data_IF_853302966411
#
_entry.id   IF_853302966411
#
_cell.length_a   1.000
_cell.length_b   1.000
_cell.length_c   1.000
_cell.angle_alpha   90.00
_cell.angle_beta   90.00
_cell.angle_gamma   90.00
#
_symmetry.space_group_name_H-M   'P 1'
#
loop_
_entity.id
_entity.type
_entity.pdbx_description
1 polymer ?
#
# COMPACT_ATOMS: atom_id res chain seq x y z
N UNK A 1 -24.83 10.89 5.24
CA UNK A 1 -24.57 11.05 3.55
C UNK A 1 -25.64 10.22 3.04
N UNK A 2 -26.46 11.06 1.67
CA UNK A 2 -27.31 9.87 1.31
C UNK A 2 -26.67 8.41 0.30
N UNK A 3 -27.06 6.95 0.57
CA UNK A 3 -25.92 6.05 0.42
C UNK A 3 -26.55 6.07 -1.13
N UNK A 4 -27.35 6.58 -2.32
CA UNK A 4 -27.40 6.50 -3.66
C UNK A 4 -26.23 7.02 -4.46
N UNK A 5 -26.36 8.69 -3.58
CA UNK A 5 -25.27 9.38 -3.85
C UNK A 5 -23.91 9.05 -3.71
N UNK A 6 -23.66 8.37 -2.63
CA UNK A 6 -21.95 7.37 -2.34
C UNK A 6 -22.25 6.64 -3.08
N UNK A 7 -23.19 5.75 -3.40
CA UNK A 7 -22.94 4.69 -4.21
C UNK A 7 -22.29 5.32 -5.86
N UNK A 8 -23.15 6.40 -5.99
CA UNK A 8 -22.33 6.89 -7.75
C UNK A 8 -21.16 7.80 -7.53
N UNK A 9 -20.39 8.26 -6.47
CA UNK A 9 -19.54 8.38 -6.07
C UNK A 9 -18.40 7.95 -6.54
N UNK A 10 -18.78 6.54 -5.81
CA UNK A 10 -17.75 5.82 -5.82
C UNK A 10 -17.89 4.72 -7.33
N UNK A 11 -18.78 4.68 -7.97
CA UNK A 11 -18.85 4.54 -9.58
C UNK A 11 -17.69 4.93 -10.76
N UNK A 12 -18.14 6.96 -10.20
CA UNK A 12 -17.28 7.91 -11.03
C UNK A 12 -15.98 7.48 -11.00
N UNK A 13 -15.55 7.17 -9.66
CA UNK A 13 -14.24 7.06 -9.07
C UNK A 13 -13.24 5.55 -9.59
N UNK A 14 -14.01 5.06 -9.52
CA UNK A 14 -13.64 3.25 -9.97
C UNK A 14 -13.86 3.16 -11.42
N UNK A 15 -14.66 3.87 -12.29
CA UNK A 15 -15.07 4.03 -13.59
C UNK A 15 -13.80 4.19 -14.60
N UNK A 16 -12.60 5.21 -14.26
CA UNK A 16 -11.26 5.68 -14.75
C UNK A 16 -10.68 4.33 -15.12
N UNK A 17 -10.39 3.03 -14.00
CA UNK A 17 -9.69 2.01 -13.83
C UNK A 17 -9.20 1.84 -15.29
N UNK A 18 -10.59 2.03 -16.05
CA UNK A 18 -9.91 1.07 -17.55
C UNK A 18 -9.20 1.93 -18.93
N UNK A 19 -9.42 3.48 -18.31
CA UNK A 19 -8.81 4.75 -19.16
C UNK A 19 -7.48 5.14 -18.60
N UNK A 20 -6.91 5.91 -19.99
CA UNK A 20 -5.40 5.94 -19.52
C UNK A 20 -5.29 6.62 -18.16
N UNK A 21 -4.37 6.09 -17.37
CA UNK A 21 -3.38 7.13 -16.19
C UNK A 21 -3.39 8.08 -15.95
N UNK A 22 -4.06 9.29 -14.96
CA UNK A 22 -4.11 10.13 -14.86
C UNK A 22 -5.50 11.11 -15.08
N UNK A 23 -6.47 10.30 -15.64
CA UNK A 23 -7.97 10.57 -16.11
C UNK A 23 -8.81 11.26 -14.77
N UNK A 24 -9.04 12.66 -14.81
CA UNK A 24 -9.50 13.33 -14.02
C UNK A 24 -10.88 12.86 -13.86
N UNK A 25 -11.05 12.57 -12.31
CA UNK A 25 -12.47 12.45 -11.82
C UNK A 25 -13.23 13.57 -11.56
N UNK A 26 -14.43 14.02 -12.27
CA UNK A 26 -15.31 15.19 -12.11
C UNK A 26 -16.23 14.96 -10.86
N UNK A 27 -15.98 15.40 -9.45
CA UNK A 27 -16.61 15.49 -8.25
C UNK A 27 -17.12 16.90 -8.35
N UNK A 28 -18.15 17.22 -7.78
CA UNK A 28 -18.46 18.73 -7.56
C UNK A 28 -18.21 18.80 -6.04
N UNK A 29 -17.66 20.04 -5.86
CA UNK A 29 -17.00 20.38 -4.46
C UNK A 29 -18.43 20.16 -3.50
N UNK A 30 -19.79 20.08 -3.39
CA UNK A 30 -20.86 19.49 -2.48
C UNK A 30 -20.44 18.12 -2.67
N UNK A 31 -20.85 17.11 -3.35
CA UNK A 31 -19.95 15.60 -3.12
C UNK A 31 -18.72 15.68 -2.23
N UNK A 32 -17.98 16.32 -2.53
CA UNK A 32 -16.43 16.26 -2.11
C UNK A 32 -16.81 16.56 -0.38
N UNK A 33 -17.09 18.04 -0.56
CA UNK A 33 -17.51 18.87 1.65
C UNK A 33 -18.31 17.46 2.31
N UNK A 34 -19.43 17.27 1.44
CA UNK A 34 -19.78 15.70 2.02
C UNK A 34 -19.56 14.49 2.15
N UNK A 35 -18.34 13.96 1.65
CA UNK A 35 -17.77 13.40 2.05
C UNK A 35 -17.05 13.54 3.23
N UNK A 36 -16.14 14.85 2.96
CA UNK A 36 -15.31 15.26 4.62
C UNK A 36 -16.00 15.14 5.52
N UNK A 37 -17.65 15.88 5.29
CA UNK A 37 -17.98 15.85 6.19
C UNK A 37 -18.78 14.38 6.99
N UNK A 38 -19.33 13.84 6.09
CA UNK A 38 -19.79 12.56 6.89
C UNK A 38 -18.33 11.25 7.31
N UNK A 39 -17.75 11.54 6.84
CA UNK A 39 -16.44 10.58 7.29
C UNK A 39 -15.39 11.37 8.64
N UNK A 40 -15.68 12.07 8.48
CA UNK A 40 -15.02 13.14 10.09
C UNK A 40 -16.23 12.52 11.00
N UNK A 41 -17.25 12.36 10.97
CA UNK A 41 -18.29 12.20 12.03
C UNK A 41 -17.87 10.47 12.61
N UNK A 42 -18.11 9.83 11.36
CA UNK A 42 -17.15 8.23 11.60
C UNK A 42 -15.78 8.43 12.22
N UNK A 43 -15.12 9.28 11.86
CA UNK A 43 -14.17 9.01 12.13
C UNK A 43 -14.37 9.44 14.12
N UNK A 44 -14.52 10.78 14.53
CA UNK A 44 -14.85 11.12 15.65
C UNK A 44 -15.79 9.83 16.71
N UNK A 45 -16.68 9.09 16.23
CA UNK A 45 -17.42 7.73 17.03
C UNK A 45 -16.67 6.81 17.10
N UNK A 46 -15.54 6.74 16.37
CA UNK A 46 -14.20 5.75 16.37
C UNK A 46 -13.54 6.08 17.52
N UNK A 47 -12.50 5.19 18.25
CA UNK A 47 -11.36 5.52 19.04
C UNK A 47 -10.05 5.82 18.28
N UNK A 48 -9.34 6.51 18.82
CA UNK A 48 -7.83 7.10 18.24
C UNK A 48 -7.32 5.92 18.27
N UNK A 49 -6.77 4.75 18.96
CA UNK A 49 -6.23 3.74 18.46
C UNK A 49 -7.42 2.75 18.44
N UNK A 50 -7.47 2.30 17.16
CA UNK A 50 -8.30 1.22 16.77
C UNK A 50 -7.98 -0.22 17.29
N UNK A 51 -9.37 -1.22 17.59
CA UNK A 51 -8.92 -2.08 17.97
C UNK A 51 -9.87 -2.84 16.82
N UNK A 52 -8.69 -4.28 16.10
CA UNK A 52 -9.56 -4.20 15.01
C UNK A 52 -8.93 -5.71 14.81
N UNK A 53 -9.81 -6.77 13.99
CA UNK A 53 -9.50 -8.12 13.68
C UNK A 53 -9.14 -8.26 12.01
N UNK A 54 -8.41 -9.81 12.28
CA UNK A 54 -7.99 -10.19 11.14
C UNK A 54 -8.93 -11.04 10.71
N UNK A 55 -9.40 -11.40 9.03
CA UNK A 55 -8.30 -11.04 8.41
C UNK A 55 -8.54 -9.64 7.63
N UNK A 56 -7.09 -9.09 7.93
CA UNK A 56 -6.75 -7.25 7.22
C UNK A 56 -5.50 -7.38 6.38
N UNK A 57 -5.97 -6.13 5.53
CA UNK A 57 -4.69 -5.94 4.07
C UNK A 57 -4.50 -4.27 4.76
N UNK A 58 -3.06 -4.20 4.97
CA UNK A 58 -2.28 -3.41 5.55
C UNK A 58 -1.67 -2.53 4.60
N UNK A 59 -2.30 -0.92 4.41
CA UNK A 59 -1.49 -0.99 2.90
C UNK A 59 -0.80 0.94 3.58
N UNK A 60 0.67 0.93 3.16
CA UNK A 60 1.30 2.26 3.68
C UNK A 60 1.06 3.62 2.70
N UNK A 61 1.78 4.46 2.69
CA UNK A 61 1.99 5.56 1.70
C UNK A 61 1.51 5.31 0.62
N UNK A 62 0.31 6.45 -0.10
CA UNK A 62 -0.37 6.22 -1.68
C UNK A 62 -0.16 7.47 -2.35
N UNK A 63 -0.22 8.62 -1.40
CA UNK A 63 0.62 10.06 -1.96
C UNK A 63 0.00 10.30 -3.33
N UNK A 64 -1.34 10.53 -3.31
CA UNK A 64 -2.07 10.83 -4.87
C UNK A 64 -1.94 10.33 -5.89
N UNK A 65 -1.08 9.16 -5.77
CA UNK A 65 -0.64 7.88 -6.96
C UNK A 65 -2.32 7.03 -7.52
N UNK A 66 -3.13 7.79 -7.98
CA UNK A 66 -4.65 7.27 -7.50
C UNK A 66 -4.52 6.07 -8.51
N UNK A 67 -3.93 5.58 -9.85
CA UNK A 67 -4.12 4.80 -11.12
C UNK A 67 -3.56 3.37 -10.16
N UNK A 68 -2.64 3.81 -9.08
CA UNK A 68 -1.58 2.31 -8.41
C UNK A 68 -2.85 1.87 -7.29
N UNK A 69 -3.71 3.13 -6.23
CA UNK A 69 -4.19 3.06 -5.51
C UNK A 69 -5.62 1.90 -5.70
N UNK A 70 -5.68 1.94 -7.28
CA UNK A 70 -6.71 1.38 -8.12
C UNK A 70 -6.09 0.31 -8.28
N UNK A 71 -4.94 -0.22 -8.58
CA UNK A 71 -4.31 -1.25 -9.18
C UNK A 71 -4.31 -2.02 -7.89
N UNK A 72 -3.90 -1.80 -6.67
CA UNK A 72 -3.78 -1.82 -5.14
C UNK A 72 -5.57 -2.91 -4.96
N UNK A 73 -6.72 -1.84 -5.23
CA UNK A 73 -7.40 -2.93 -5.24
C UNK A 73 -8.29 -4.04 -5.96
N UNK A 74 -7.96 -3.89 -7.06
CA UNK A 74 -7.90 -4.90 -8.43
C UNK A 74 -7.46 -6.07 -7.71
N UNK A 75 -5.92 -6.20 -7.31
CA UNK A 75 -5.34 -7.32 -7.27
C UNK A 75 -5.73 -7.74 -5.48
N UNK A 76 -5.69 -7.17 -4.22
CA UNK A 76 -5.86 -7.68 -2.93
C UNK A 76 -7.63 -7.67 -2.91
N UNK A 77 -8.35 -6.90 -3.96
CA UNK A 77 -10.23 -7.17 -4.02
C UNK A 77 -10.80 -5.82 -3.52
N UNK A 78 -11.56 -5.21 -4.23
CA UNK A 78 -12.08 -4.20 -4.01
C UNK A 78 -13.07 -4.04 -2.36
N UNK A 79 -12.62 -3.45 -1.84
CA UNK A 79 -13.94 -3.26 -0.74
C UNK A 79 -15.64 -3.89 -1.20
N UNK A 80 -16.39 -4.53 -0.33
CA UNK A 80 -16.03 -5.16 0.92
C UNK A 80 -15.35 -6.46 0.70
N UNK A 81 -14.92 -6.85 -0.36
CA UNK A 81 -14.36 -8.05 -0.34
C UNK A 81 -13.16 -8.14 0.34
N UNK A 82 -12.36 -7.16 0.31
CA UNK A 82 -11.46 -7.51 1.64
C UNK A 82 -11.13 -6.59 2.73
N UNK A 83 -10.87 -6.43 3.70
CA UNK A 83 -10.58 -5.64 4.79
C UNK A 83 -9.36 -4.89 4.80
N UNK A 84 -9.52 -3.15 4.55
CA UNK A 84 -8.27 -2.69 4.18
C UNK A 84 -8.02 -1.67 6.07
N UNK A 85 -6.64 -2.02 6.39
CA UNK A 85 -5.82 -0.39 6.88
C UNK A 85 -4.72 0.01 6.28
N UNK A 86 -5.45 1.54 6.36
CA UNK A 86 -4.09 2.53 5.67
C UNK A 86 -3.59 3.04 6.35
N UNK A 87 -2.29 2.77 6.37
CA UNK A 87 -1.62 3.57 7.41
C UNK A 87 -1.32 5.26 7.41
N UNK A 88 -1.55 5.82 6.16
CA UNK A 88 -1.26 7.01 6.16
C UNK A 88 -0.77 7.94 4.80
N UNK A 89 -0.58 9.30 4.80
CA UNK A 89 -0.29 9.82 3.70
C UNK A 89 -0.85 9.26 2.33
N UNK A 90 -2.35 9.78 2.42
CA UNK A 90 -2.60 9.34 0.93
C UNK A 90 -2.37 10.56 0.19
N UNK A 91 -2.09 11.86 0.70
CA UNK A 91 -2.32 13.17 -0.24
C UNK A 91 -0.49 14.02 -0.29
N UNK A 92 -0.13 14.64 -1.00
CA UNK A 92 0.81 15.20 -1.41
C UNK A 92 1.78 14.52 -2.82
N UNK A 93 2.39 15.20 -3.18
CA UNK A 93 3.54 14.83 -3.81
C UNK A 93 3.02 13.95 -5.09
N UNK A 94 1.70 13.17 -5.49
CA UNK A 94 1.38 12.35 -6.77
C UNK A 94 0.71 13.91 -7.65
N UNK A 95 0.13 13.49 -8.45
CA UNK A 95 -0.80 13.98 -9.81
C UNK A 95 -2.50 14.04 -9.21
N UNK A 96 -3.30 13.07 -8.41
CA UNK A 96 -4.12 12.92 -8.16
C UNK A 96 -4.93 12.95 -6.87
N UNK A 97 -4.45 13.64 -6.36
CA UNK A 97 -4.44 13.57 -4.63
C UNK A 97 -6.03 13.82 -4.22
N UNK A 98 -6.67 14.29 -4.76
CA UNK A 98 -8.13 14.81 -4.63
C UNK A 98 -8.93 13.03 -4.91
N UNK A 99 -8.86 12.33 -5.92
CA UNK A 99 -9.34 11.43 -6.13
C UNK A 99 -9.01 10.20 -5.40
N UNK A 100 -7.90 9.98 -4.92
CA UNK A 100 -7.10 9.10 -4.06
C UNK A 100 -8.04 9.36 -2.50
N UNK A 101 -7.74 10.52 -1.82
CA UNK A 101 -8.70 10.67 -0.89
C UNK A 101 -10.14 10.95 -0.95
N UNK A 102 -10.43 10.99 -2.14
CA UNK A 102 -12.11 11.04 -2.26
C UNK A 102 -12.68 9.58 -2.09
N UNK A 103 -12.27 9.12 -2.61
CA UNK A 103 -11.69 7.35 -2.76
C UNK A 103 -11.90 6.50 -1.72
N UNK A 104 -10.69 6.98 -0.80
CA UNK A 104 -10.47 6.15 0.63
C UNK A 104 -11.98 6.79 1.41
N UNK A 105 -12.22 8.16 1.65
CA UNK A 105 -13.33 8.53 2.36
C UNK A 105 -14.53 8.03 2.17
N UNK A 106 -14.90 7.77 0.51
CA UNK A 106 -16.01 7.05 0.11
C UNK A 106 -16.33 6.11 1.04
N UNK A 107 -14.77 5.41 0.55
CA UNK A 107 -15.23 3.72 0.97
C UNK A 107 -15.14 3.57 2.68
N UNK A 108 -14.63 4.40 3.39
CA UNK A 108 -14.90 4.23 4.85
C UNK A 108 -16.36 4.78 5.35
N UNK A 109 -17.20 5.65 4.56
CA UNK A 109 -18.06 5.63 4.94
C UNK A 109 -19.39 4.69 4.33
N UNK A 110 -18.56 4.42 3.35
CA UNK A 110 -19.61 2.72 3.09
C UNK A 110 -19.63 1.51 3.27
N UNK A 111 -18.18 1.12 3.93
CA UNK A 111 -18.23 0.07 5.03
C UNK A 111 -16.90 1.17 6.33
N UNK A 112 -18.00 1.56 6.96
CA UNK A 112 -17.04 2.05 8.08
C UNK A 112 -16.35 0.95 9.25
N UNK A 113 -16.68 -0.02 9.43
CA UNK A 113 -16.21 -1.43 10.28
C UNK A 113 -15.35 -2.48 9.02
N UNK A 114 -14.72 -2.34 7.77
CA UNK A 114 -14.23 -3.14 7.37
C UNK A 114 -13.32 -2.13 6.55
N UNK A 115 -13.29 -1.13 6.49
CA UNK A 115 -12.09 0.12 5.82
C UNK A 115 -11.81 1.34 6.99
N UNK A 116 -10.30 1.04 6.86
CA UNK A 116 -9.84 1.92 8.44
C UNK A 116 -8.63 2.60 7.95
N UNK A 117 -8.81 3.98 8.02
CA UNK A 117 -7.65 5.13 7.57
C UNK A 117 -6.95 5.79 8.91
N UNK A 118 -5.93 5.70 9.27
CA UNK A 118 -4.95 6.17 10.23
C UNK A 118 -4.53 7.42 9.91
N UNK A 119 -3.52 8.73 10.02
CA UNK A 119 -3.24 9.59 9.95
C UNK A 119 -1.81 9.56 10.45
N UNK A 120 -1.71 10.09 8.47
CA UNK A 120 0.01 10.31 8.28
C UNK A 120 0.34 11.71 8.42
N UNK A 121 1.83 12.12 8.25
CA UNK A 121 2.33 13.07 8.59
C UNK A 121 1.91 13.95 7.66
N UNK A 122 1.44 14.00 6.27
CA UNK A 122 0.71 14.18 4.73
C UNK A 122 -0.47 14.72 5.38
N UNK A 123 -1.30 14.60 6.21
CA UNK A 123 -2.81 14.58 6.62
C UNK A 123 -2.90 15.77 7.80
N UNK A 124 -2.27 16.55 7.80
CA UNK A 124 -1.91 18.14 8.13
C UNK A 124 -1.58 19.32 7.73
N UNK A 125 -1.95 20.55 7.92
CA UNK A 125 -2.38 21.70 7.22
C UNK A 125 -0.96 22.22 6.90
N UNK A 126 0.01 22.16 7.85
CA UNK A 126 1.22 22.86 7.77
C UNK A 126 2.22 21.83 6.44
N UNK A 127 2.07 20.58 6.70
CA UNK A 127 2.83 20.02 5.39
C UNK A 127 2.02 20.08 4.03
N UNK A 128 0.67 19.80 3.98
CA UNK A 128 -0.09 19.76 2.43
C UNK A 128 -0.56 20.88 2.15
N UNK A 129 -0.01 21.65 2.72
CA UNK A 129 0.32 23.44 1.91
C UNK A 129 1.39 23.90 1.40
N UNK A 130 1.94 22.88 1.40
CA UNK A 130 3.71 23.01 0.57
C UNK A 130 3.93 22.09 -0.58
N UNK A 131 3.46 20.76 -0.25
CA UNK A 131 3.63 19.52 -0.88
C UNK A 131 2.85 18.61 -1.92
N UNK A 132 1.79 19.78 -2.29
CA UNK A 132 0.68 19.65 -3.68
C UNK A 132 -0.64 19.80 -2.80
N UNK A 133 -1.12 19.03 -1.97
CA UNK A 133 -2.32 19.21 -1.66
C UNK A 133 -3.20 20.17 -1.79
N UNK A 134 -2.21 21.27 -0.95
CA UNK A 134 -3.31 22.66 -1.19
C UNK A 134 -3.38 23.24 -2.73
N UNK A 135 -2.53 23.22 -3.49
CA UNK A 135 -2.07 23.77 -4.81
C UNK A 135 -2.99 23.23 -5.44
N UNK A 136 -3.38 21.70 -5.27
CA UNK A 136 -4.10 21.05 -5.91
C UNK A 136 -5.81 21.39 -5.84
N UNK A 137 -5.91 21.48 -4.54
CA UNK A 137 -7.81 21.75 -3.87
C UNK A 137 -7.72 23.09 -4.89
N UNK A 138 -6.61 24.36 -4.38
CA UNK A 138 -6.86 25.69 -4.94
C UNK A 138 -7.10 25.94 -6.07
N UNK A 139 -6.11 24.93 -7.42
CA UNK A 139 -6.64 25.02 -8.65
C UNK A 139 -7.74 24.60 -9.58
N UNK A 140 -7.97 23.15 -8.54
CA UNK A 140 -9.36 22.61 -8.99
C UNK A 140 -10.38 22.98 -8.45
N UNK A 141 -10.58 23.35 -7.47
CA UNK A 141 -11.95 24.20 -6.89
C UNK A 141 -11.69 25.33 -6.03
N UNK A 142 -11.43 25.15 -4.75
CA UNK A 142 -10.79 26.73 -4.13
C UNK A 142 -10.46 26.27 -2.55
N UNK A 143 -9.74 27.34 -1.66
CA UNK A 143 -9.61 27.05 -0.86
C UNK A 143 -10.18 26.87 0.66
N UNK A 144 -10.93 26.99 0.67
CA UNK A 144 -12.25 26.48 1.66
C UNK A 144 -12.38 25.05 1.39
N UNK A 145 -12.32 24.16 -0.01
CA UNK A 145 -12.53 22.77 0.26
C UNK A 145 -11.00 22.47 0.92
N UNK A 146 -10.33 22.45 0.72
CA UNK A 146 -9.01 22.57 1.56
C UNK A 146 -8.57 22.43 3.13
N UNK A 147 -9.32 23.47 3.42
CA UNK A 147 -10.07 23.60 4.87
C UNK A 147 -11.14 22.70 5.09
N UNK A 148 -11.85 22.11 4.54
CA UNK A 148 -12.50 21.20 4.59
C UNK A 148 -11.93 20.02 4.96
N UNK A 149 -10.89 19.28 4.00
CA UNK A 149 -9.99 18.34 4.22
C UNK A 149 -9.31 18.69 5.52
N UNK A 150 -8.82 19.19 5.55
CA UNK A 150 -7.96 19.87 7.24
C UNK A 150 -8.94 19.72 8.20
N UNK A 151 -10.30 19.94 8.54
CA UNK A 151 -11.00 19.36 9.00
C UNK A 151 -11.46 17.84 9.72
N UNK A 152 -11.35 17.20 8.37
CA UNK A 152 -11.74 15.89 8.10
C UNK A 152 -10.51 15.14 8.66
N UNK A 153 -9.08 15.32 8.47
CA UNK A 153 -8.09 14.95 8.82
C UNK A 153 -7.41 15.23 10.41
N UNK A 154 -7.92 16.55 10.60
CA UNK A 154 -7.55 16.84 12.24
C UNK A 154 -8.84 15.53 12.77
N UNK A 155 -9.47 14.64 12.26
CA UNK A 155 -10.18 13.43 13.46
C UNK A 155 -9.95 12.31 12.90
N UNK A 156 -8.87 12.31 12.18
CA UNK A 156 -8.28 10.89 11.94
C UNK A 156 -7.87 9.90 13.22
N UNK A 157 -7.94 8.72 13.26
CA UNK A 157 -7.60 7.83 14.46
C UNK A 157 -6.10 7.85 14.13
N UNK A 158 -5.09 7.48 15.33
CA UNK A 158 -3.71 7.69 14.64
C UNK A 158 -2.98 6.12 14.92
N UNK A 159 -3.47 5.55 15.24
CA UNK A 159 -2.59 3.73 15.45
C UNK A 159 -3.97 2.63 15.41
N UNK A 160 -3.88 1.36 15.06
CA UNK A 160 -4.66 0.90 15.26
C UNK A 160 -3.85 -0.39 15.63
N UNK A 161 -4.62 -1.36 16.71
CA UNK A 161 -4.20 -2.73 17.04
C UNK A 161 -5.11 -3.77 16.64
N UNK A 162 -3.94 -4.57 16.16
CA UNK A 162 -4.65 -5.18 15.27
C UNK A 162 -4.38 -7.09 16.15
N UNK A 163 -5.85 -7.69 16.73
CA UNK A 163 -5.99 -9.29 17.35
C UNK A 163 -5.03 -8.97 18.77
N UNK A 164 -4.71 -7.95 19.21
CA UNK A 164 -3.92 -7.21 20.26
C UNK A 164 -2.64 -8.13 20.08
N UNK A 165 -1.95 -7.91 19.10
CA UNK A 165 -0.58 -7.99 18.84
C UNK A 165 0.69 -7.46 18.10
N UNK A 166 -0.69 -6.54 16.59
CA UNK A 166 0.47 -6.06 15.74
C UNK A 166 -0.12 -3.99 16.25
N UNK A 167 0.53 -3.66 16.43
CA UNK A 167 0.78 -2.10 16.57
C UNK A 167 0.80 -1.74 15.58
N UNK A 168 0.07 -0.89 14.54
CA UNK A 168 -0.11 -0.32 13.48
C UNK A 168 0.03 1.41 13.75
N UNK A 169 0.99 1.95 12.96
CA UNK A 169 0.54 3.60 12.93
C UNK A 169 1.49 4.05 11.78
N UNK A 170 1.58 5.54 11.55
CA UNK A 170 2.04 5.89 10.17
C UNK A 170 4.03 6.16 10.14
N UNK A 171 4.29 6.45 11.75
CA UNK A 171 5.58 6.80 12.26
C UNK A 171 6.04 5.75 12.88
N UNK A 172 6.62 6.38 14.25
CA UNK A 172 6.64 4.65 15.13
C UNK A 172 6.96 5.38 16.84
N UNK A 173 7.35 4.64 16.79
CA UNK A 173 7.78 4.89 18.74
C UNK A 173 8.05 6.19 19.33
N UNK A 174 7.45 6.32 20.11
CA UNK A 174 7.49 7.51 20.82
C UNK A 174 8.13 7.41 22.45
N UNK A 175 9.26 8.42 22.95
CA UNK A 175 9.84 8.26 24.47
C UNK A 175 8.53 8.29 25.02
N UNK A 176 7.41 9.02 24.78
CA UNK A 176 6.74 9.66 25.81
C UNK A 176 5.33 8.46 25.77
N UNK A 177 5.62 7.44 24.66
CA UNK A 177 4.65 5.94 24.69
C UNK A 177 4.67 5.19 25.60
N UNK A 178 4.20 5.12 27.13
CA UNK A 178 4.57 3.98 27.79
C UNK A 178 2.99 3.56 27.83
N UNK A 179 2.13 3.54 27.95
CA UNK A 179 1.02 2.93 27.93
C UNK A 179 0.07 3.48 26.41
N UNK A 180 -0.46 2.51 25.88
CA UNK A 180 -1.24 2.56 24.61
C UNK A 180 -2.95 3.04 25.09
N UNK A 181 -2.99 3.47 26.13
CA UNK A 181 -3.93 4.66 26.91
C UNK A 181 -3.97 6.34 27.03
N UNK A 182 -2.74 6.07 26.52
CA UNK A 182 -2.60 7.50 25.81
C UNK A 182 -2.53 7.92 24.66
N UNK A 183 -2.58 6.61 23.65
CA UNK A 183 -2.82 7.08 22.32
C UNK A 183 -4.54 7.24 22.72
N UNK A 184 -5.66 6.45 23.27
CA UNK A 184 -6.86 6.31 23.11
C UNK A 184 -7.12 7.72 23.64
N UNK A 185 -6.21 8.16 24.48
CA UNK A 185 -7.14 9.74 25.16
C UNK A 185 -6.47 10.94 24.21
N UNK A 186 -6.17 10.84 23.17
CA UNK A 186 -5.11 11.67 22.73
C UNK A 186 -6.71 12.62 21.99
N UNK A 187 -6.81 14.14 21.80
CA UNK A 187 -8.11 14.82 21.78
C UNK A 187 -8.03 14.84 20.23
N UNK A 188 -9.61 15.17 19.76
CA UNK A 188 -9.91 15.58 18.24
C UNK A 188 -10.81 15.75 18.46
N UNK A 189 -11.21 16.87 17.18
CA UNK A 189 -10.16 17.41 16.68
C UNK A 189 -9.03 18.46 17.20
N UNK A 190 -7.69 17.66 16.23
CA UNK A 190 -6.13 18.45 16.75
C UNK A 190 -5.01 18.80 15.72
N UNK A 191 -4.73 19.34 15.45
CA UNK A 191 -3.47 19.67 14.95
C UNK A 191 -2.33 18.61 14.98
N UNK A 192 -1.35 18.54 13.88
CA UNK A 192 0.02 17.84 14.91
C UNK A 192 0.89 18.84 15.40
N UNK A 193 1.26 18.75 16.85
CA UNK A 193 2.37 19.54 17.44
C UNK A 193 3.71 19.54 17.08
N UNK A 194 4.42 20.07 16.99
CA UNK A 194 6.09 19.84 16.28
C UNK A 194 6.87 19.25 16.83
N UNK A 195 6.20 18.95 18.65
CA UNK A 195 6.60 17.68 19.17
C UNK A 195 5.79 17.11 20.42
N UNK A 196 6.38 15.89 20.67
CA UNK A 196 5.64 15.13 21.58
C UNK A 196 4.57 13.78 21.22
N UNK A 197 3.84 12.76 21.95
CA UNK A 197 3.45 11.59 21.65
C UNK A 197 2.70 12.03 20.14
N UNK A 198 1.90 12.73 19.70
CA UNK A 198 1.16 12.78 18.54
C UNK A 198 2.60 12.96 17.31
N UNK A 199 3.17 13.84 17.50
CA UNK A 199 4.15 13.92 16.75
C UNK A 199 5.02 12.78 15.90
N UNK A 200 5.61 12.07 17.80
CA UNK A 200 6.28 10.79 17.26
C UNK A 200 5.12 9.46 16.55
N UNK A 201 4.57 9.33 17.06
CA UNK A 201 3.24 8.81 16.42
C UNK A 201 3.35 8.91 14.72
N UNK A 202 4.11 9.98 14.49
CA UNK A 202 3.83 10.35 12.54
C UNK A 202 5.00 10.70 12.22
N UNK A 203 6.20 10.94 12.83
CA UNK A 203 7.38 11.25 11.92
C UNK A 203 8.45 10.13 12.52
N UNK A 204 8.61 9.53 13.21
CA UNK A 204 9.73 8.80 13.95
C UNK A 204 10.33 7.89 13.28
N UNK A 205 11.29 7.54 13.21
CA UNK A 205 11.83 6.27 12.28
C UNK A 205 12.85 5.23 12.73
N UNK A 206 12.96 4.25 12.87
CA UNK A 206 13.29 3.35 13.02
C UNK A 206 15.14 3.17 12.52
N UNK A 207 16.12 3.55 13.36
CA UNK A 207 17.35 3.82 12.98
C UNK A 207 18.20 2.23 13.34
N UNK A 208 19.28 1.34 12.27
CA UNK A 208 19.82 0.31 12.63
C UNK A 208 21.19 0.52 13.49
N UNK A 209 21.53 1.60 13.33
CA UNK A 209 22.40 2.10 13.95
C UNK A 209 22.52 3.40 15.17
N UNK A 210 21.20 3.30 15.77
CA UNK A 210 20.76 4.30 16.60
C UNK A 210 20.69 2.95 17.81
N UNK A 211 21.50 3.14 18.91
CA UNK A 211 20.78 2.73 20.63
C UNK A 211 20.03 3.53 21.24
N UNK A 212 18.97 2.97 22.02
CA UNK A 212 17.98 4.07 22.62
C UNK A 212 17.15 4.58 21.90
N UNK A 213 17.25 5.98 21.96
CA UNK A 213 16.47 7.59 21.38
C UNK A 213 17.34 8.08 20.66
N UNK A 214 17.40 8.54 19.20
CA UNK A 214 18.18 9.28 18.78
C UNK A 214 17.81 10.63 18.18
N UNK A 215 18.62 11.45 17.40
CA UNK A 215 18.04 12.89 16.57
C UNK A 215 17.42 12.11 14.98
N UNK A 216 16.39 13.08 14.78
CA UNK A 216 15.91 12.07 13.62
C UNK A 216 16.60 14.08 12.60
N UNK A 217 16.68 12.76 11.55
CA UNK A 217 17.54 13.72 10.27
C UNK A 217 16.89 14.52 9.36
N UNK A 218 15.12 14.11 9.10
CA UNK A 218 13.73 15.24 9.01
C UNK A 218 14.30 16.57 9.86
N UNK A 219 14.57 16.68 11.16
CA UNK A 219 14.29 17.97 11.65
C UNK A 219 13.01 17.86 12.56
N UNK A 220 12.62 16.64 12.78
CA UNK A 220 11.56 16.67 13.53
C UNK A 220 11.35 15.22 14.34
N UNK A 221 10.88 15.23 15.69
CA UNK A 221 10.99 13.55 16.17
C UNK A 221 12.23 13.04 16.47
N UNK A 222 12.15 11.83 16.43
CA UNK A 222 13.45 11.03 17.00
C UNK A 222 13.59 9.58 15.98
N UNK A 223 14.60 9.38 15.91
CA UNK A 223 15.17 8.10 15.16
C UNK A 223 15.02 7.00 16.74
N UNK A 224 15.05 5.69 16.17
CA UNK A 224 14.33 4.62 17.58
C UNK A 224 15.34 3.05 17.29
N UNK A 225 16.09 2.62 17.94
CA UNK A 225 16.82 2.12 17.91
C UNK A 225 15.86 0.61 18.30
N UNK A 226 17.20 -1.14 17.84
CA UNK A 226 16.40 -2.24 17.77
C UNK A 226 15.96 -2.54 19.34
N UNK A 227 16.46 -2.24 20.50
CA UNK A 227 16.14 -2.40 21.62
C UNK A 227 15.01 -1.49 21.94
N UNK A 228 15.02 -0.10 21.34
CA UNK A 228 13.67 0.41 21.74
C UNK A 228 12.36 -0.62 20.96
N UNK A 229 12.14 -1.26 20.09
CA UNK A 229 11.14 -2.23 19.61
C UNK A 229 11.20 -3.10 20.57
N UNK A 230 12.06 -3.80 20.81
CA UNK A 230 12.07 -5.36 21.58
C UNK A 230 11.73 -5.00 23.23
N UNK A 231 12.12 -3.69 23.70
CA UNK A 231 11.58 -3.51 25.39
C UNK A 231 9.81 -2.76 24.97
N UNK A 232 9.74 -2.28 23.62
CA UNK A 232 8.26 -1.96 24.13
C UNK A 232 7.10 -3.15 23.58
N UNK A 233 7.77 -4.03 22.69
CA UNK A 233 6.82 -5.21 22.09
C UNK A 233 6.84 -6.01 23.71
N UNK A 234 7.92 -6.48 24.28
CA UNK A 234 8.18 -7.13 25.81
C UNK A 234 6.92 -6.32 26.85
N UNK A 235 7.24 -5.09 26.52
CA UNK A 235 6.54 -4.12 27.87
C UNK A 235 4.47 -4.60 27.84
N UNK A 236 4.40 -4.62 26.66
CA UNK A 236 2.83 -4.50 26.06
C UNK A 236 2.24 -5.97 25.28
N UNK A 237 3.06 -7.12 25.55
CA UNK A 237 2.93 -8.42 24.92
C UNK A 237 2.91 -8.42 23.60
N UNK A 238 2.83 -7.96 22.87
CA UNK A 238 2.89 -6.91 21.45
C UNK A 238 3.92 -8.22 20.65
N UNK A 239 3.07 -8.56 19.28
CA UNK A 239 4.95 -9.57 18.40
C UNK A 239 5.24 -8.88 17.34
N UNK A 240 4.92 -7.48 16.75
CA UNK A 240 5.21 -6.72 15.66
C UNK A 240 4.51 -5.30 15.81
N UNK A 241 5.19 -4.54 15.29
CA UNK A 241 5.24 -3.02 15.22
C UNK A 241 4.95 -2.97 13.20
N UNK A 242 3.82 -2.39 13.05
CA UNK A 242 3.64 -2.31 11.20
C UNK A 242 3.20 -0.90 10.86
N UNK A 243 4.48 -0.14 10.30
CA UNK A 243 4.39 1.45 9.82
C UNK A 243 4.74 1.69 8.44
N UNK A 244 4.68 2.78 8.36
CA UNK A 244 5.00 3.18 6.94
C UNK A 244 5.78 4.63 6.52
N UNK A 245 5.72 5.49 5.89
CA UNK A 245 6.07 6.55 6.13
C UNK A 245 8.12 6.92 5.22
N UNK A 246 8.41 5.85 4.86
CA UNK A 246 9.87 5.43 4.80
C UNK A 246 9.71 4.64 3.42
N UNK A 247 10.39 4.95 2.17
CA UNK A 247 10.59 4.51 0.59
C UNK A 247 11.49 3.35 0.98
N UNK A 248 10.96 2.28 0.91
CA UNK A 248 11.51 0.56 1.09
C UNK A 248 11.62 0.21 -0.24
N UNK A 249 12.63 -0.33 -0.84
CA UNK A 249 13.11 -0.74 -2.03
C UNK A 249 11.70 -1.72 -2.63
N UNK A 250 11.96 -2.85 -1.88
CA UNK A 250 10.42 -3.93 -2.21
C UNK A 250 8.99 -3.59 -1.67
N UNK A 251 8.77 -2.31 -1.09
CA UNK A 251 7.20 -2.17 -0.50
C UNK A 251 7.39 -2.65 0.74
N UNK A 252 7.98 -3.40 1.13
CA UNK A 252 8.06 -3.70 2.44
C UNK A 252 9.87 -3.76 3.44
N UNK A 253 9.98 -3.23 4.52
CA UNK A 253 11.21 -4.05 4.65
C UNK A 253 11.09 -4.20 6.22
N UNK A 254 11.73 -5.25 6.42
CA UNK A 254 11.68 -6.04 8.11
C UNK A 254 12.86 -5.06 9.02
N UNK A 255 12.43 -4.95 10.16
CA UNK A 255 13.57 -3.93 11.31
C UNK A 255 13.68 -5.39 12.83
N UNK A 256 14.80 -4.97 13.34
CA UNK A 256 14.84 -5.59 14.44
C UNK A 256 14.45 -6.82 14.86
N UNK A 257 15.16 -8.07 14.37
CA UNK A 257 14.56 -9.38 14.07
C UNK A 257 13.03 -9.55 13.40
N UNK A 258 12.97 -8.68 12.55
CA UNK A 258 11.21 -8.84 12.08
C UNK A 258 10.22 -8.76 13.37
N UNK A 259 10.35 -8.19 14.40
CA UNK A 259 9.60 -7.20 15.28
C UNK A 259 9.10 -5.31 14.85
N UNK A 260 9.88 -5.48 13.48
CA UNK A 260 8.82 -4.27 12.70
C UNK A 260 9.34 -4.42 11.95
N UNK A 261 8.04 -4.00 10.65
CA UNK A 261 7.99 -4.07 9.35
C UNK A 261 7.17 -2.48 8.93
N UNK A 262 8.26 -1.83 7.57
CA UNK A 262 7.78 -0.66 7.23
C UNK A 262 7.77 -1.15 5.90
N UNK A 263 6.00 -0.71 5.40
CA UNK A 263 5.38 -0.70 4.11
C UNK A 263 4.91 0.25 3.45
N UNK A 264 5.20 0.52 2.01
CA UNK A 264 4.82 1.65 1.20
C UNK A 264 4.17 1.11 0.00
N UNK A 265 3.27 1.70 -0.08
CA UNK A 265 2.05 1.21 -1.11
C UNK A 265 2.13 2.27 -2.44
N UNK A 266 3.08 3.38 -2.80
CA UNK A 266 3.41 3.71 -4.01
C UNK A 266 4.73 3.72 -4.38
N UNK A 267 4.24 2.75 -5.68
CA UNK A 267 5.61 2.54 -6.97
C UNK A 267 6.10 3.55 -7.38
N UNK A 268 7.69 3.58 -7.81
CA UNK A 268 7.84 4.63 -8.63
C UNK A 268 7.69 6.32 -8.02
N UNK A 269 8.05 6.05 -6.88
CA UNK A 269 7.81 7.09 -5.07
C UNK A 269 8.62 8.30 -5.89
N UNK A 270 8.13 9.67 -6.78
CA UNK A 270 8.47 10.58 -6.49
C UNK A 270 9.20 10.45 -8.01
N UNK A 271 9.23 10.58 -8.84
CA UNK A 271 9.58 10.21 -10.27
C UNK A 271 10.13 11.44 -11.01
N UNK A 272 10.16 12.56 -10.08
CA UNK A 272 10.88 13.98 -10.95
C UNK A 272 12.37 13.90 -10.79
N UNK A 273 12.89 14.11 -11.80
CA UNK A 273 14.16 14.29 -12.34
C UNK A 273 14.86 14.77 -11.14
N UNK A 274 14.35 15.82 -10.34
CA UNK A 274 15.05 16.00 -9.34
C UNK A 274 15.60 15.13 -8.41
N UNK A 275 15.37 13.89 -7.59
CA UNK A 275 15.31 12.82 -7.56
C UNK A 275 16.53 11.87 -7.94
N UNK A 276 16.33 11.62 -9.45
CA UNK A 276 17.21 11.19 -10.58
C UNK A 276 18.90 11.40 -10.22
N UNK A 277 19.54 12.51 -9.84
CA UNK A 277 20.42 13.35 -9.50
C UNK A 277 21.16 12.51 -8.07
N UNK A 278 20.00 11.53 -7.28
CA UNK A 278 21.05 11.18 -6.11
C UNK A 278 20.74 9.54 -6.65
N UNK A 279 20.59 8.72 -7.98
CA UNK A 279 20.73 7.75 -7.91
C UNK A 279 21.53 7.61 -9.35
N UNK A 280 22.94 7.54 -9.18
CA UNK A 280 23.87 6.81 -10.53
C UNK A 280 23.54 5.61 -9.46
N UNK A 281 23.95 4.17 -10.36
CA UNK A 281 23.92 2.79 -10.07
C UNK A 281 22.77 2.47 -9.85
N UNK A 282 22.08 1.59 -10.72
CA UNK A 282 21.07 0.35 -10.83
C UNK A 282 19.44 0.53 -11.24
N UNK A 283 19.66 1.34 -12.50
CA UNK A 283 18.52 1.03 -13.46
C UNK A 283 17.71 -0.25 -13.09
N UNK A 284 16.32 -0.19 -12.53
CA UNK A 284 15.72 -1.51 -12.45
C UNK A 284 14.10 -0.75 -12.02
N UNK A 285 13.45 -0.33 -12.92
CA UNK A 285 12.18 0.29 -12.56
C UNK A 285 11.61 -1.14 -11.87
N UNK A 286 11.00 -0.56 -10.68
CA UNK A 286 10.28 -2.11 -9.84
C UNK A 286 8.86 -0.94 -9.69
N UNK A 287 7.95 -1.97 -10.19
CA UNK A 287 6.71 -2.03 -9.69
C UNK A 287 5.83 -2.64 -8.41
N UNK A 288 7.00 -2.52 -7.27
CA UNK A 288 6.02 -3.04 -5.74
C UNK A 288 5.21 -2.38 -5.24
N UNK A 289 3.90 -2.48 -5.23
CA UNK A 289 3.01 -1.70 -4.16
C UNK A 289 3.25 -3.19 -2.81
N UNK A 290 3.32 -2.37 -1.83
CA UNK A 290 3.82 -3.32 -0.32
C UNK A 290 1.98 -3.81 -0.19
N UNK A 291 1.52 -4.33 0.45
CA UNK A 291 0.62 -5.12 1.16
C UNK A 291 1.01 -6.24 2.01
N UNK A 292 0.63 -6.00 3.18
CA UNK A 292 0.27 -6.81 4.25
C UNK A 292 -0.84 -7.72 4.35
N UNK A 293 -0.85 -9.11 3.81
CA UNK A 293 -2.22 -9.64 4.41
C UNK A 293 -1.55 -10.52 5.55
N UNK A 294 -2.77 -10.17 6.73
CA UNK A 294 -2.35 -10.89 8.41
C UNK A 294 -3.70 -12.12 8.17
N UNK A 295 -3.28 -13.15 8.94
CA UNK A 295 -4.61 -13.96 9.10
C UNK A 295 -4.50 -14.70 10.06
N UNK A 296 -5.69 -14.81 10.94
CA UNK A 296 -5.01 -15.61 11.96
C UNK A 296 -4.98 -16.90 12.14
N UNK A 297 -4.05 -17.87 13.03
CA UNK A 297 -3.87 -18.91 12.94
C UNK A 297 -5.12 -20.33 13.00
N UNK A 298 -5.73 -20.75 12.52
CA UNK A 298 -7.11 -22.22 13.04
C UNK A 298 -6.24 -22.90 13.86
N UNK A 299 -6.42 -22.78 15.02
CA UNK A 299 -6.14 -23.38 16.23
C UNK A 299 -6.51 -24.96 15.71
N UNK A 300 -5.61 -26.17 16.05
CA UNK A 300 -5.32 -27.42 15.97
C UNK A 300 -4.76 -27.86 17.27
N UNK A 301 -5.21 -27.92 18.29
CA UNK A 301 -4.37 -28.25 19.48
C UNK A 301 -2.95 -29.43 19.19
N UNK A 302 -1.90 -28.67 19.71
CA UNK A 302 -0.95 -29.21 20.95
C UNK A 302 0.13 -28.75 21.97
N UNK A 303 0.91 -28.55 22.52
CA UNK A 303 1.48 -27.85 23.95
C UNK A 303 2.69 -27.90 23.18
N UNK A 304 3.38 -27.24 22.26
CA UNK A 304 4.92 -27.05 22.54
C UNK A 304 5.85 -26.31 22.54
N UNK A 305 6.27 -25.67 23.38
CA UNK A 305 7.23 -24.70 23.84
C UNK A 305 8.08 -24.14 22.41
N UNK A 306 7.64 -22.54 21.89
CA UNK A 306 8.07 -22.43 20.76
C UNK A 306 9.76 -22.54 20.78
N UNK A 307 10.06 -22.57 19.75
CA UNK A 307 11.56 -22.57 19.12
C UNK A 307 11.47 -21.41 18.02
N UNK A 308 12.55 -20.82 17.92
CA UNK A 308 12.48 -19.50 16.99
C UNK A 308 12.43 -19.55 15.83
N UNK A 309 11.84 -20.89 15.12
CA UNK A 309 11.38 -20.94 13.90
C UNK A 309 10.03 -21.25 13.81
N UNK A 310 9.11 -20.86 14.99
CA UNK A 310 7.50 -20.23 14.76
C UNK A 310 7.02 -18.78 14.38
N UNK A 311 7.95 -18.07 14.41
CA UNK A 311 7.59 -16.49 13.89
C UNK A 311 7.39 -16.72 12.57
N UNK A 312 7.07 -17.47 11.35
CA UNK A 312 7.54 -17.65 10.05
C UNK A 312 5.52 -17.59 9.37
N UNK A 313 4.86 -18.02 10.11
CA UNK A 313 3.44 -18.21 9.46
C UNK A 313 2.02 -16.86 9.42
N UNK A 314 2.44 -15.83 9.86
CA UNK A 314 1.52 -14.58 10.13
C UNK A 314 1.63 -13.90 8.82
N UNK A 315 2.14 -13.50 7.80
CA UNK A 315 2.59 -12.29 7.25
C UNK A 315 2.45 -13.31 5.84
N UNK A 316 1.20 -13.38 4.89
CA UNK A 316 1.24 -13.47 3.19
C UNK A 316 1.46 -11.94 2.61
N UNK A 317 3.09 -12.09 2.21
CA UNK A 317 2.83 -10.97 1.71
C UNK A 317 2.94 -10.90 0.07
N UNK A 318 1.87 -10.18 -0.33
CA UNK A 318 1.38 -10.43 -1.70
C UNK A 318 2.19 -9.40 -2.76
N UNK A 319 3.19 -10.22 -3.50
CA UNK A 319 4.17 -9.74 -4.91
C UNK A 319 3.74 -9.17 -5.72
N UNK A 320 4.24 -7.77 -6.29
CA UNK A 320 4.09 -7.67 -7.59
C UNK A 320 5.14 -7.33 -8.05
N UNK A 321 5.93 -8.52 -8.63
CA UNK A 321 6.78 -8.92 -9.30
C UNK A 321 6.74 -9.08 -11.13
N UNK A 322 7.14 -8.39 -11.80
CA UNK A 322 7.43 -8.35 -13.32
C UNK A 322 5.75 -8.45 -14.12
N UNK A 323 5.38 -7.75 -14.54
CA UNK A 323 5.05 -7.28 -16.14
C UNK A 323 5.04 -6.26 -16.75
N UNK A 324 6.30 -6.62 -17.75
CA UNK A 324 6.51 -5.46 -18.52
C UNK A 324 5.29 -6.02 -19.56
N UNK A 325 4.58 -4.73 -19.42
CA UNK A 325 3.52 -4.41 -20.81
C UNK A 325 4.62 -4.27 -21.82
N UNK A 326 4.06 -4.50 -23.31
CA UNK A 326 4.62 -3.88 -24.83
C UNK A 326 4.23 -2.49 -24.52
N UNK A 327 5.25 -2.07 -24.63
CA UNK A 327 4.92 -0.29 -25.19
C UNK A 327 3.77 -0.19 -26.51
N UNK A 328 2.86 0.52 -26.86
CA UNK A 328 1.87 0.71 -27.73
C UNK A 328 3.14 0.67 -28.71
N UNK A 329 3.04 0.10 -29.33
CA UNK A 329 4.37 0.17 -31.03
C UNK A 329 3.19 0.29 -31.79
N UNK A 330 2.65 1.89 -32.03
CA UNK A 330 1.94 2.85 -33.21
C UNK A 330 2.55 2.03 -34.30
N UNK A 331 1.85 1.02 -35.11
CA UNK A 331 1.94 0.56 -36.08
C UNK A 331 1.11 1.34 -36.86
N UNK A 332 1.93 3.35 -37.44
CA UNK A 332 1.97 3.62 -38.52
C UNK A 332 1.98 3.02 -39.48
N UNK A 333 1.35 1.99 -40.41
CA UNK A 333 1.82 1.57 -41.72
C UNK A 333 1.64 2.75 -42.65
N UNK A 334 2.48 3.37 -43.11
CA UNK A 334 3.13 4.16 -44.30
C UNK A 334 3.45 3.16 -45.05
N UNK A 335 2.55 2.78 -46.44
CA UNK A 335 2.82 2.12 -47.70
C UNK A 335 4.14 2.91 -48.64
N UNK A 336 5.48 2.15 -48.69
CA UNK A 336 6.72 2.49 -49.01
C UNK A 336 6.07 1.86 -50.64
N UNK A 337 6.73 3.11 -51.56
CA UNK A 337 6.22 2.76 -52.91
C UNK A 337 6.92 1.13 -53.76
N UNK A 338 6.20 0.97 -54.84
CA UNK A 338 7.30 0.06 -55.71
C UNK A 338 8.34 -0.04 -56.12
N UNK A 339 9.29 -1.53 -56.08
CA UNK A 339 10.22 -1.74 -57.15
C UNK A 339 10.35 -3.09 -57.00
N UNK A 340 10.59 -3.40 -58.35
CA UNK A 340 10.67 -4.88 -58.85
C UNK A 340 11.82 -5.36 -58.69
N UNK A 341 12.06 -6.58 -58.75
CA UNK A 341 12.82 -7.69 -59.16
C UNK A 341 13.28 -8.60 -58.53
N UNK A 342 13.12 -10.00 -58.79
CA UNK A 342 14.49 -10.96 -58.66
C UNK A 342 14.27 -12.37 -57.28
N UNK A 343 14.13 -13.14 -57.90
CA UNK A 343 13.53 -14.71 -56.92
C UNK A 343 15.36 -15.36 -57.45
N UNK A 344 14.66 -16.62 -56.52
CA UNK A 344 14.86 -16.89 -54.75
C UNK A 344 16.42 -17.82 -54.78
N UNK A 345 17.25 -17.93 -53.62
CA UNK A 345 18.17 -18.53 -53.38
C UNK A 345 18.48 -17.92 -51.62
N UNK A 346 18.58 -19.08 -50.65
CA UNK A 346 19.18 -18.91 -49.35
C UNK A 346 19.22 -18.20 -48.32
N UNK A 347 18.15 -17.84 -47.63
CA UNK A 347 18.41 -17.74 -45.78
C UNK A 347 17.46 -17.93 -45.12
N UNK A 348 17.85 -18.56 -43.82
CA UNK A 348 16.59 -18.28 -42.61
C UNK A 348 15.55 -19.45 -42.49
N UNK A 349 15.83 -19.90 -41.29
CA UNK A 349 15.12 -19.79 -40.24
C UNK A 349 14.16 -18.69 -39.92
N UNK A 350 13.56 -18.29 -39.88
CA UNK A 350 12.69 -16.81 -39.19
C UNK A 350 11.82 -17.35 -38.42
N UNK A 351 12.02 -16.66 -37.06
CA UNK A 351 11.24 -16.71 -36.05
C UNK A 351 10.21 -16.79 -36.01
N UNK A 352 9.49 -16.38 -36.90
CA UNK A 352 8.29 -15.92 -36.64
C UNK A 352 7.14 -17.21 -36.44
N UNK A 353 7.54 -18.11 -37.16
CA UNK A 353 7.24 -19.28 -37.03
C UNK A 353 6.42 -20.46 -35.58
N UNK A 354 8.31 -20.13 -34.89
CA UNK A 354 7.51 -20.39 -33.79
C UNK A 354 6.90 -19.62 -32.70
N UNK A 355 7.19 -18.49 -32.82
CA UNK A 355 5.26 -17.34 -32.47
C UNK A 355 4.59 -17.90 -32.08
N UNK A 356 3.76 -18.43 -33.58
CA UNK A 356 2.74 -18.33 -34.23
C UNK A 356 2.12 -19.90 -33.78
N UNK A 357 2.35 -20.42 -33.25
CA UNK A 357 2.83 -21.79 -32.39
C UNK A 357 2.68 -21.70 -30.64
N UNK A 358 3.34 -21.07 -30.08
CA UNK A 358 3.13 -20.66 -29.00
C UNK A 358 1.76 -19.55 -28.65
N UNK A 359 1.06 -19.00 -29.21
CA UNK A 359 -0.33 -18.58 -28.82
C UNK A 359 -1.23 -19.27 -29.04
N UNK A 360 -0.77 -20.60 -29.50
CA UNK A 360 -2.54 -21.28 -29.97
C UNK A 360 -2.88 -22.40 -28.58
N UNK A 361 -1.73 -22.47 -27.85
CA UNK A 361 -1.09 -23.45 -26.72
C UNK A 361 -1.79 -22.42 -25.61
N UNK A 362 -1.93 -21.14 -25.18
CA UNK A 362 -2.04 -20.59 -24.14
C UNK A 362 -3.66 -19.86 -24.03
N UNK A 363 -4.43 -20.04 -25.07
CA UNK A 363 -5.47 -19.59 -24.89
C UNK A 363 -6.45 -20.46 -24.81
N UNK A 364 -6.04 -22.05 -24.77
CA UNK A 364 -6.98 -22.90 -24.27
C UNK A 364 -6.95 -23.41 -23.06
N UNK A 365 -5.67 -23.45 -22.70
CA UNK A 365 -5.20 -23.54 -20.89
C UNK A 365 -6.25 -22.57 -19.97
N UNK A 366 -6.73 -21.40 -20.51
CA UNK A 366 -7.23 -20.77 -19.49
C UNK A 366 -9.30 -20.47 -19.05
N UNK A 367 -9.35 -21.58 -20.14
CA UNK A 367 -11.31 -21.93 -20.10
C UNK A 367 -11.21 -23.07 -19.39
N UNK A 368 -10.53 -24.05 -18.56
CA UNK A 368 -11.14 -24.97 -18.00
C UNK A 368 -9.52 -25.60 -16.86
N UNK A 369 -9.64 -24.39 -15.69
CA UNK A 369 -8.86 -25.04 -14.62
C UNK A 369 -9.71 -24.36 -13.34
N UNK A 370 -10.60 -25.37 -12.76
CA UNK A 370 -11.59 -25.55 -11.64
C UNK A 370 -10.48 -24.58 -10.47
N UNK A 371 -11.09 -24.38 -9.21
CA UNK A 371 -11.03 -23.79 -8.30
C UNK A 371 -10.44 -24.54 -7.19
N UNK A 372 -10.39 -26.13 -7.50
CA UNK A 372 -9.93 -26.66 -6.52
C UNK A 372 -8.45 -26.74 -6.28
N UNK A 373 -7.96 -26.94 -7.49
CA UNK A 373 -6.31 -27.13 -7.55
C UNK A 373 -5.26 -26.33 -6.99
N UNK A 374 -5.81 -24.75 -6.93
CA UNK A 374 -4.83 -23.66 -6.24
C UNK A 374 -4.74 -23.66 -4.87
N UNK A 375 -5.09 -24.63 -4.04
CA UNK A 375 -4.71 -24.39 -2.50
C UNK A 375 -3.64 -25.80 -2.73
N UNK A 376 -3.80 -26.55 -3.38
CA UNK A 376 -2.70 -27.88 -3.50
C UNK A 376 -1.01 -27.41 -4.22
N UNK A 377 -1.39 -26.34 -5.07
CA UNK A 377 -0.17 -25.69 -5.16
C UNK A 377 0.92 -24.93 -4.36
N UNK A 378 0.12 -24.32 -3.91
CA UNK A 378 0.36 -23.19 -3.08
C UNK A 378 1.66 -24.04 -1.77
N UNK A 379 0.73 -25.43 -1.63
CA UNK A 379 1.45 -26.04 -0.36
C UNK A 379 2.86 -26.80 -1.03
N UNK A 380 2.59 -27.24 -1.98
CA UNK A 380 4.00 -27.78 -3.05
C UNK A 380 4.98 -26.98 -3.18
N UNK A 381 4.97 -25.94 -3.22
CA UNK A 381 6.14 -24.23 -3.54
C UNK A 381 6.43 -24.18 -2.26
N UNK A 382 5.90 -24.15 -1.06
CA UNK A 382 6.11 -24.05 0.42
C UNK A 382 6.99 -24.58 0.64
N UNK A 383 6.80 -25.95 0.65
CA UNK A 383 8.00 -27.40 0.66
C UNK A 383 9.53 -27.34 -0.31
N UNK A 384 9.54 -26.92 -0.81
CA UNK A 384 10.58 -26.40 -1.95
C UNK A 384 11.30 -25.18 -1.60
N UNK A 385 10.60 -24.24 -1.05
CA UNK A 385 11.58 -23.33 -0.51
C UNK A 385 11.78 -23.71 0.62
N UNK A 386 11.23 -24.32 1.98
CA UNK A 386 11.85 -24.87 2.97
C UNK A 386 13.35 -25.57 3.11
N UNK A 387 13.16 -26.18 2.09
CA UNK A 387 14.47 -27.09 1.70
C UNK A 387 15.23 -26.74 1.56
N UNK A 388 15.53 -25.53 0.65
CA UNK A 388 16.89 -25.10 0.02
C UNK A 388 17.51 -26.16 -1.11
N UNK A 389 16.77 -27.02 -1.68
CA UNK A 389 17.14 -27.78 -2.84
C UNK A 389 16.75 -27.23 -3.92
N UNK A 390 17.23 -26.49 -4.79
CA UNK A 390 16.88 -25.94 -6.33
C UNK A 390 17.13 -27.36 -7.48
N UNK A 391 17.15 -28.06 -6.73
CA UNK A 391 17.55 -28.94 -8.35
C UNK A 391 16.27 -30.22 -8.00
N UNK A 392 15.65 -30.20 -7.64
CA UNK A 392 14.62 -31.25 -7.30
C UNK A 392 12.73 -31.16 -7.87
N UNK A 393 12.62 -29.72 -8.16
CA UNK A 393 11.24 -29.26 -8.74
C UNK A 393 10.58 -29.74 -10.06
N UNK A 394 12.14 -29.98 -11.27
CA UNK A 394 11.60 -30.04 -12.81
C UNK A 394 11.72 -31.65 -12.61
N UNK A 395 12.28 -32.39 -11.92
CA UNK A 395 12.01 -33.64 -12.25
C UNK A 395 10.51 -34.69 -12.30
N UNK A 396 9.42 -33.99 -11.33
CA UNK A 396 8.38 -34.35 -11.23
C UNK A 396 7.26 -34.01 -12.22
N UNK A 397 8.09 -32.34 -12.94
CA UNK A 397 7.07 -32.23 -14.14
C UNK A 397 6.78 -32.80 -15.30
N UNK A 398 6.87 -33.80 -15.49
CA UNK A 398 7.22 -34.69 -16.87
C UNK A 398 6.05 -35.60 -16.65
N UNK A 399 5.71 -36.28 -15.94
CA UNK A 399 4.64 -37.13 -15.92
C UNK A 399 3.24 -36.63 -15.13
N UNK A 400 2.56 -35.39 -15.71
CA UNK A 400 1.58 -35.15 -15.94
C UNK A 400 1.17 -34.10 -16.75
#
# INVERSE_FOLDING_TARGET
MDPAVLDKIIEKLIEVRSSKPGKIVQLSESEIKQLCAASREIFVSHPNLLELEAPIKICGDIHGQYSDLLRLFEYGGFPPRSNYLFLGDYVDRGKQNLETICLLLAYKIKYPENFFLLRGNHECASINRIYGFYDECKRRFNVKLWKAFTDCFNCLPVAALIDDKILCMHGGLSPDLTNLDQIRTLPRPTAIPDTGLLCDLLWSDPGKDVKGWGMNDRGVSFTFGPDKVSEFLAKHDLDLVCRAHQVVEDGYEFFADRQLVTVFSAPNYCDSEACRKKKQVHDVHKNVIGTILYFEESTVSAPVRPSDQEISTLLTFTYLKNVVWPECFDFTLNPPESRAGQNPTNAGNSLAARFAAGSFIYTLAFSAYSQEVQGHFECLLEQAVISGRRSMAMSKLKDF
#
